data_IF_325600413705
#
_entry.id   IF_325600413705
#
_cell.length_a   1.000
_cell.length_b   1.000
_cell.length_c   1.000
_cell.angle_alpha   90.00
_cell.angle_beta   90.00
_cell.angle_gamma   90.00
#
_symmetry.space_group_name_H-M   'P 1'
#
loop_
_entity.id
_entity.type
_entity.pdbx_description
1 polymer ?
#
# COMPACT_ATOMS: atom_id res chain seq x y z
N UNK A 1 -27.42 23.28 0.10
CA UNK A 1 -27.21 21.48 -0.02
C UNK A 1 -27.68 20.49 1.13
N UNK A 2 -28.69 19.80 1.26
CA UNK A 2 -29.08 19.57 2.54
C UNK A 2 -29.01 17.87 2.20
N UNK A 3 -27.95 18.07 3.51
CA UNK A 3 -27.67 16.18 3.43
C UNK A 3 -28.85 15.46 4.50
N UNK A 4 -29.54 15.99 4.89
CA UNK A 4 -30.82 15.35 5.82
C UNK A 4 -31.44 14.46 4.79
N UNK A 5 -31.19 13.35 5.21
CA UNK A 5 -32.47 12.43 4.02
C UNK A 5 -31.71 11.54 3.03
N UNK A 6 -30.16 11.82 2.78
CA UNK A 6 -29.75 11.00 2.09
C UNK A 6 -28.91 9.95 2.28
N UNK A 7 -29.48 8.67 1.42
CA UNK A 7 -28.84 7.65 1.60
C UNK A 7 -28.26 6.86 0.12
N UNK A 8 -27.13 6.84 1.35
CA UNK A 8 -25.81 6.54 0.52
C UNK A 8 -25.44 4.72 0.35
N UNK A 9 -25.40 4.41 -1.16
CA UNK A 9 -25.13 3.32 -1.51
C UNK A 9 -23.61 2.78 -2.04
N UNK A 10 -23.02 1.41 -1.31
CA UNK A 10 -22.12 0.89 -1.57
C UNK A 10 -21.85 1.18 -3.14
N UNK A 11 -20.87 1.52 -3.96
CA UNK A 11 -20.62 0.99 -4.91
C UNK A 11 -19.65 -0.46 -5.61
N UNK A 12 -20.27 -0.85 -6.68
CA UNK A 12 -20.03 -1.76 -7.26
C UNK A 12 -17.86 -2.09 -6.91
N UNK A 13 -17.63 -0.50 -7.21
CA UNK A 13 -15.74 -0.65 -7.38
C UNK A 13 -15.42 0.36 -6.95
N UNK A 14 -14.51 0.86 -5.97
CA UNK A 14 -13.48 -0.37 -5.97
C UNK A 14 -14.10 -1.02 -4.78
N UNK A 15 -13.39 -2.50 -4.87
CA UNK A 15 -13.88 -3.91 -3.16
C UNK A 15 -13.23 -3.86 -2.64
N UNK A 16 -13.67 -2.97 -1.30
CA UNK A 16 -13.21 -3.50 0.61
C UNK A 16 -14.48 -4.70 0.66
N UNK A 17 -13.29 -4.96 1.37
CA UNK A 17 -13.78 -6.37 2.53
C UNK A 17 -15.56 -5.98 2.96
N UNK A 18 -16.69 -6.93 2.75
CA UNK A 18 -17.63 -6.74 3.39
C UNK A 18 -17.76 -6.27 4.68
N UNK A 19 -17.13 -6.21 5.74
CA UNK A 19 -17.00 -5.49 6.61
C UNK A 19 -17.11 -4.51 6.76
N UNK A 20 -15.65 -3.57 6.25
CA UNK A 20 -15.21 -2.36 5.84
C UNK A 20 -16.37 -1.79 5.12
N UNK A 21 -17.01 -2.26 4.14
CA UNK A 21 -18.22 -1.86 2.97
C UNK A 21 -19.26 -1.12 3.94
N UNK A 22 -19.61 -1.48 5.17
CA UNK A 22 -21.00 -2.14 6.19
C UNK A 22 -20.93 -0.73 7.08
N UNK A 23 -19.20 -0.69 7.62
CA UNK A 23 -18.81 0.10 8.97
C UNK A 23 -19.07 1.39 8.10
N UNK A 24 -18.39 1.38 6.51
CA UNK A 24 -18.05 2.88 5.91
C UNK A 24 -19.40 3.19 5.47
N UNK A 25 -20.99 2.28 4.63
CA UNK A 25 -21.95 2.69 5.08
C UNK A 25 -22.80 3.29 6.19
N UNK A 26 -22.33 2.68 7.26
CA UNK A 26 -22.89 3.04 8.72
C UNK A 26 -22.60 4.43 9.02
N UNK A 27 -21.21 4.69 8.80
CA UNK A 27 -20.71 5.93 9.44
C UNK A 27 -21.31 6.85 8.50
N UNK A 28 -20.92 6.83 7.06
CA UNK A 28 -21.57 8.01 6.26
C UNK A 28 -22.94 8.18 6.25
N UNK A 29 -23.87 7.09 6.23
CA UNK A 29 -25.11 7.86 6.31
C UNK A 29 -25.51 8.24 7.98
N UNK A 30 -24.39 8.17 9.02
CA UNK A 30 -24.95 8.42 9.95
C UNK A 30 -24.64 9.75 10.42
N UNK A 31 -23.77 10.24 9.95
CA UNK A 31 -23.02 11.41 9.40
C UNK A 31 -23.51 12.41 8.40
N UNK A 32 -23.84 12.01 7.68
CA UNK A 32 -25.03 13.07 6.57
C UNK A 32 -26.32 13.49 7.37
N UNK A 33 -26.80 12.66 8.58
CA UNK A 33 -27.97 13.25 9.16
C UNK A 33 -27.85 14.11 9.92
N UNK A 34 -26.25 14.55 10.39
CA UNK A 34 -26.27 15.56 11.14
C UNK A 34 -25.67 16.30 10.90
N UNK A 35 -25.21 16.52 9.88
CA UNK A 35 -24.44 17.97 8.96
C UNK A 35 -25.10 18.64 8.23
N UNK A 36 -25.14 19.59 8.20
CA UNK A 36 -25.75 20.49 6.96
C UNK A 36 -24.86 21.73 5.73
N UNK A 37 -23.45 21.25 5.94
CA UNK A 37 -22.38 21.77 4.88
C UNK A 37 -21.44 20.19 4.75
N UNK A 38 -21.09 20.62 3.60
CA UNK A 38 -20.09 19.32 3.01
C UNK A 38 -18.77 19.40 3.55
N UNK A 39 -18.50 20.80 4.48
CA UNK A 39 -16.92 20.70 4.94
C UNK A 39 -17.41 19.83 6.88
N UNK A 40 -18.60 20.56 6.80
CA UNK A 40 -19.22 20.10 8.36
C UNK A 40 -19.20 18.55 8.34
N UNK A 41 -20.01 17.92 7.36
CA UNK A 41 -19.88 16.13 6.74
C UNK A 41 -18.44 15.57 6.57
N UNK A 42 -18.13 16.56 5.63
CA UNK A 42 -16.58 15.98 5.37
C UNK A 42 -15.49 15.53 7.01
N UNK A 43 -15.45 16.40 7.94
CA UNK A 43 -14.91 16.75 8.98
C UNK A 43 -15.63 15.74 10.04
N UNK A 44 -16.51 15.88 10.14
CA UNK A 44 -17.50 14.85 11.27
C UNK A 44 -17.14 13.17 10.54
N UNK A 45 -17.31 12.44 9.27
CA UNK A 45 -16.57 11.71 8.74
C UNK A 45 -15.12 11.14 9.09
N UNK A 46 -14.50 12.63 9.17
CA UNK A 46 -12.74 11.86 9.87
C UNK A 46 -13.06 11.94 10.89
N UNK A 47 -13.64 12.24 11.96
CA UNK A 47 -13.82 12.06 13.44
C UNK A 47 -14.37 11.00 13.64
N UNK A 48 -14.86 10.37 12.30
CA UNK A 48 -16.01 8.94 13.25
C UNK A 48 -14.88 7.91 12.37
N UNK A 49 -13.97 7.75 11.80
CA UNK A 49 -13.33 7.00 11.24
C UNK A 49 -11.81 6.43 11.64
N UNK A 50 -11.57 7.20 12.14
CA UNK A 50 -10.48 6.66 12.88
C UNK A 50 -11.15 5.71 14.06
N UNK A 51 -11.66 5.99 15.16
CA UNK A 51 -12.33 4.47 16.03
C UNK A 51 -13.33 4.12 15.41
N UNK A 52 -13.87 3.76 14.38
CA UNK A 52 -14.68 2.59 13.58
C UNK A 52 -13.41 1.78 12.38
N UNK A 53 -12.30 2.16 11.91
CA UNK A 53 -11.85 1.78 10.99
C UNK A 53 -9.98 2.03 11.28
N UNK A 54 -10.40 2.89 12.30
CA UNK A 54 -8.52 2.54 12.53
C UNK A 54 -7.83 4.14 11.96
N UNK A 55 -6.47 4.41 11.85
CA UNK A 55 -6.06 5.58 11.36
C UNK A 55 -5.92 5.47 9.81
N UNK A 56 -5.36 7.22 9.32
CA UNK A 56 -4.96 6.98 8.07
C UNK A 56 -6.41 7.15 6.73
N UNK A 57 -7.09 7.02 7.11
CA UNK A 57 -8.43 6.96 6.08
C UNK A 57 -8.62 8.28 5.66
N UNK A 58 -8.34 8.74 4.00
CA UNK A 58 -9.00 9.85 3.68
C UNK A 58 -10.15 10.16 3.46
N UNK A 59 -10.64 11.67 3.48
CA UNK A 59 -12.20 11.59 2.98
C UNK A 59 -12.16 12.68 1.81
N UNK A 60 -12.61 12.18 0.54
CA UNK A 60 -13.21 12.79 -0.02
C UNK A 60 -14.75 12.91 -0.56
N UNK A 61 -14.97 13.78 -0.94
CA UNK A 61 -16.77 14.45 -0.65
C UNK A 61 -17.01 15.54 -1.84
N UNK A 62 -17.88 14.93 -2.50
CA UNK A 62 -18.37 15.91 -3.82
C UNK A 62 -19.29 15.66 -5.00
N UNK A 63 -19.65 16.29 -5.55
CA UNK A 63 -20.65 15.82 -6.46
C UNK A 63 -20.04 14.45 -7.81
N UNK A 64 -19.32 15.33 -8.26
CA UNK A 64 -18.58 14.43 -9.67
C UNK A 64 -17.05 14.97 -9.33
N UNK A 65 -16.26 13.73 -9.30
CA UNK A 65 -14.61 14.12 -9.63
C UNK A 65 -13.73 12.64 -9.82
N UNK A 66 -12.69 13.20 -10.64
CA UNK A 66 -11.94 12.50 -11.20
C UNK A 66 -10.68 12.39 -9.87
N UNK A 67 -9.98 10.91 -9.74
CA UNK A 67 -9.09 10.68 -9.00
C UNK A 67 -7.62 9.89 -9.51
N UNK A 68 -6.67 10.64 -9.38
CA UNK A 68 -5.43 9.74 -9.73
C UNK A 68 -4.93 9.15 -8.25
N UNK A 69 -5.13 8.01 -7.58
CA UNK A 69 -5.07 8.06 -6.42
C UNK A 69 -3.69 6.46 -6.69
N UNK A 70 -3.33 6.33 -5.54
CA UNK A 70 -2.49 5.18 -5.04
C UNK A 70 -3.32 4.83 -3.49
N UNK A 71 -3.78 3.69 -3.79
CA UNK A 71 -4.32 3.14 -2.49
C UNK A 71 -4.08 1.82 -2.27
N UNK A 72 -4.21 1.37 -0.78
CA UNK A 72 -4.13 -0.29 -0.04
C UNK A 72 -5.06 -0.50 -0.77
N UNK A 73 -4.72 -2.02 -1.08
CA UNK A 73 -5.96 -3.23 -1.78
C UNK A 73 -6.78 -3.42 -0.71
N UNK A 74 -8.05 -3.56 -1.32
CA UNK A 74 -9.54 -3.83 0.03
C UNK A 74 -9.48 -2.49 1.09
N UNK A 75 -8.35 -1.45 1.19
CA UNK A 75 -8.87 -0.09 2.01
C UNK A 75 -9.52 0.82 0.72
N UNK A 76 -10.52 0.94 0.27
CA UNK A 76 -10.88 2.03 -0.77
C UNK A 76 -12.50 1.54 -1.42
N UNK A 77 -13.22 2.89 -0.48
CA UNK A 77 -14.64 2.32 -0.60
C UNK A 77 -15.38 3.90 -1.32
N UNK A 78 -16.06 3.74 -2.42
CA UNK A 78 -16.70 4.41 -2.78
C UNK A 78 -18.15 4.44 -2.34
N UNK A 79 -19.03 5.61 -2.16
CA UNK A 79 -20.31 5.61 -1.91
C UNK A 79 -20.73 6.76 -2.44
N UNK A 80 -22.41 5.91 -3.01
CA UNK A 80 -22.90 7.37 -3.67
C UNK A 80 -24.69 8.16 -3.12
N UNK A 81 -25.03 8.62 -3.24
CA UNK A 81 -26.39 8.85 -2.74
C UNK A 81 -26.86 9.60 -4.27
N UNK A 82 -28.16 8.71 -5.09
CA UNK A 82 -29.02 9.18 -6.29
C UNK A 82 -29.70 10.38 -5.25
N UNK A 83 -30.07 10.88 -4.33
CA UNK A 83 -30.80 11.94 -3.68
C UNK A 83 -30.40 13.14 -4.05
N UNK A 84 -29.06 12.94 -2.94
CA UNK A 84 -27.93 14.09 -2.77
C UNK A 84 -27.18 14.26 -4.67
N UNK A 85 -26.95 13.36 -5.08
CA UNK A 85 -26.01 13.66 -6.46
C UNK A 85 -24.38 13.92 -5.91
N UNK A 86 -24.35 13.21 -4.46
CA UNK A 86 -22.88 13.15 -4.06
C UNK A 86 -22.16 11.56 -4.45
N UNK A 87 -20.80 11.96 -4.05
CA UNK A 87 -20.14 10.87 -4.15
C UNK A 87 -19.26 11.10 -2.69
N UNK A 88 -18.89 10.17 -2.15
CA UNK A 88 -18.30 9.93 -0.70
C UNK A 88 -17.05 8.73 -0.79
N UNK A 89 -15.66 8.99 -1.05
CA UNK A 89 -14.99 8.21 -1.53
C UNK A 89 -14.07 8.27 -0.15
N UNK A 90 -13.38 6.83 0.19
CA UNK A 90 -12.48 6.55 1.66
C UNK A 90 -11.51 6.07 1.19
N UNK A 91 -10.15 5.82 1.79
CA UNK A 91 -9.57 5.45 1.02
C UNK A 91 -8.01 5.35 2.19
N UNK A 92 -6.99 4.45 2.08
CA UNK A 92 -5.94 4.52 2.80
C UNK A 92 -4.75 5.09 1.76
N UNK A 93 -3.67 5.46 1.52
CA UNK A 93 -2.95 5.77 0.59
C UNK A 93 -1.82 4.58 0.81
N UNK A 94 -0.80 4.17 -0.09
CA UNK A 94 0.37 2.81 0.29
C UNK A 94 1.38 4.01 -0.68
N UNK A 95 2.54 3.47 -0.05
CA UNK A 95 3.82 4.07 -0.96
C UNK A 95 3.84 3.70 -2.55
N UNK A 96 4.52 3.94 -3.16
CA UNK A 96 5.12 3.60 -4.40
C UNK A 96 5.96 2.29 -4.32
N UNK A 97 5.50 1.07 -5.06
CA UNK A 97 6.94 0.63 -5.52
C UNK A 97 7.03 0.68 -6.94
N UNK A 98 6.32 1.09 -7.79
CA UNK A 98 6.53 1.41 -9.48
C UNK A 98 7.68 2.71 -9.19
N UNK A 99 8.96 2.17 -10.53
CA UNK A 99 10.18 2.41 -11.12
C UNK A 99 9.44 4.49 -11.32
N UNK A 100 10.10 4.88 -10.69
CA UNK A 100 9.61 6.83 -10.98
C UNK A 100 10.11 7.46 -12.74
N UNK A 101 9.04 7.81 -13.34
CA UNK A 101 9.41 8.01 -14.71
C UNK A 101 10.02 8.44 -15.05
N UNK A 102 10.90 8.39 -16.37
CA UNK A 102 12.71 8.52 -16.40
C UNK A 102 12.13 9.78 -17.44
N UNK A 103 11.10 10.74 -17.91
CA UNK A 103 10.76 11.33 -18.89
C UNK A 103 9.47 12.03 -18.18
N UNK A 104 9.56 13.40 -18.69
CA UNK A 104 8.37 14.11 -18.22
C UNK A 104 6.74 13.94 -18.94
N UNK A 105 5.59 14.00 -18.68
CA UNK A 105 4.20 13.72 -19.66
C UNK A 105 4.27 14.70 -20.81
N UNK A 106 3.81 13.66 -21.87
CA UNK A 106 3.82 13.95 -22.87
C UNK A 106 3.20 15.94 -23.55
N UNK A 107 2.24 15.80 -22.67
CA UNK A 107 1.60 17.03 -22.46
C UNK A 107 1.78 17.96 -21.93
N UNK A 108 3.36 17.89 -21.26
CA UNK A 108 4.19 19.12 -20.61
C UNK A 108 5.25 19.10 -21.49
N UNK A 109 5.51 18.18 -22.50
CA UNK A 109 7.05 18.21 -22.97
C UNK A 109 6.72 19.18 -24.62
N UNK A 110 5.66 18.64 -24.88
CA UNK A 110 5.23 19.23 -26.08
C UNK A 110 5.16 21.22 -26.01
N UNK A 111 5.78 21.82 -26.93
CA UNK A 111 5.98 23.23 -26.96
C UNK A 111 4.57 23.85 -27.28
N UNK A 112 3.62 23.58 -26.41
CA UNK A 112 2.63 24.97 -27.16
C UNK A 112 2.47 26.22 -26.49
N UNK A 113 3.10 26.91 -27.68
CA UNK A 113 3.56 28.27 -27.82
C UNK A 113 2.73 29.23 -27.58
N UNK A 114 1.26 28.63 -27.80
CA UNK A 114 0.28 29.58 -27.51
C UNK A 114 -1.28 29.06 -26.78
N UNK A 115 -0.74 28.97 -25.57
CA UNK A 115 -1.93 28.62 -24.63
C UNK A 115 -2.13 29.48 -23.35
N UNK A 116 -0.99 30.89 -23.17
CA UNK A 116 -0.98 31.92 -22.12
C UNK A 116 -2.29 32.50 -22.06
N UNK A 117 -3.25 31.54 -21.99
CA UNK A 117 -4.66 32.39 -21.75
C UNK A 117 -4.48 33.00 -20.48
N UNK A 118 -4.55 33.94 -19.96
CA UNK A 118 -4.62 34.39 -18.22
C UNK A 118 -5.81 33.56 -17.83
N UNK A 119 -5.87 32.54 -17.17
CA UNK A 119 -7.32 31.38 -16.57
C UNK A 119 -7.01 32.20 -15.00
N UNK A 120 -8.19 32.61 -14.37
CA UNK A 120 -8.56 33.14 -13.16
C UNK A 120 -8.24 31.69 -11.61
N UNK A 121 -6.49 32.18 -11.55
CA UNK A 121 -6.76 30.85 -10.49
C UNK A 121 -7.26 31.43 -9.06
N UNK A 122 -7.87 30.65 -8.05
CA UNK A 122 -7.90 30.86 -6.96
C UNK A 122 -7.62 30.00 -6.11
N UNK A 123 -7.00 30.04 -4.78
CA UNK A 123 -6.45 29.06 -4.38
C UNK A 123 -6.81 29.15 -2.66
N UNK A 124 -7.49 28.27 -2.59
CA UNK A 124 -8.44 28.08 -1.12
C UNK A 124 -7.41 27.30 -0.14
N UNK A 125 -7.05 26.94 -0.12
CA UNK A 125 -5.50 26.43 0.69
C UNK A 125 -3.90 25.74 0.13
N UNK A 126 -3.33 26.16 1.17
CA UNK A 126 -1.74 25.63 0.53
C UNK A 126 -1.10 25.63 2.00
N UNK A 127 -0.69 24.35 2.02
CA UNK A 127 1.18 24.05 2.79
C UNK A 127 2.32 24.50 2.26
N UNK A 128 2.07 24.17 0.76
CA UNK A 128 3.29 24.40 -0.44
C UNK A 128 4.28 25.49 -0.38
N UNK A 129 5.05 25.47 -0.28
CA UNK A 129 6.21 26.56 -0.91
C UNK A 129 5.64 27.18 -2.40
N UNK A 130 6.21 28.65 -2.33
CA UNK A 130 5.70 29.57 -3.73
C UNK A 130 6.14 28.61 -4.97
N UNK A 131 7.54 28.39 -4.73
CA UNK A 131 8.05 27.56 -6.06
C UNK A 131 7.23 26.51 -6.65
N UNK A 132 7.18 25.45 -5.68
CA UNK A 132 6.08 24.41 -5.69
C UNK A 132 5.08 24.64 -6.31
N UNK A 133 4.22 25.52 -5.39
CA UNK A 133 2.93 25.62 -5.65
C UNK A 133 2.74 26.68 -6.90
N UNK A 134 3.17 27.32 -7.53
CA UNK A 134 3.24 27.81 -8.97
C UNK A 134 3.43 26.83 -10.23
N UNK A 135 4.80 26.12 -9.53
CA UNK A 135 4.66 25.17 -10.94
C UNK A 135 3.96 24.18 -10.96
N UNK A 136 3.38 23.64 -9.78
CA UNK A 136 2.14 23.09 -9.99
C UNK A 136 0.70 23.31 -10.54
N UNK A 137 0.54 24.90 -10.17
CA UNK A 137 -0.46 25.68 -11.16
C UNK A 137 -0.36 25.78 -12.33
N UNK A 138 1.22 25.86 -12.67
CA UNK A 138 1.65 25.93 -14.24
C UNK A 138 0.92 24.80 -14.97
N UNK A 139 1.34 24.24 -14.79
CA UNK A 139 1.69 22.44 -15.16
C UNK A 139 0.21 22.27 -15.64
N UNK A 140 -1.43 22.45 -14.47
CA UNK A 140 -2.39 22.40 -14.55
C UNK A 140 -2.99 23.08 -15.48
N UNK A 141 -2.58 25.05 -15.68
CA UNK A 141 -3.42 25.07 -16.96
C UNK A 141 -2.94 24.72 -18.09
N UNK A 142 -1.76 24.34 -17.83
CA UNK A 142 -1.26 23.58 -19.75
C UNK A 142 -2.18 22.55 -19.52
N UNK A 143 -2.07 21.75 -18.86
CA UNK A 143 -2.60 20.15 -19.15
C UNK A 143 -4.49 20.78 -19.01
N UNK A 144 -5.17 21.66 -18.28
CA UNK A 144 -6.40 22.21 -18.78
C UNK A 144 -6.59 22.68 -20.26
N UNK A 145 -5.86 23.68 -20.94
CA UNK A 145 -6.09 24.05 -21.94
C UNK A 145 -5.47 23.00 -22.82
N UNK A 146 -4.82 21.95 -22.84
CA UNK A 146 -4.54 20.67 -23.92
C UNK A 146 -5.48 19.53 -23.80
N UNK A 147 -6.15 19.36 -22.66
CA UNK A 147 -7.52 18.40 -22.74
C UNK A 147 -8.64 19.43 -22.99
N UNK A 148 -8.67 20.79 -23.47
CA UNK A 148 -9.79 21.50 -23.65
C UNK A 148 -10.49 20.49 -25.02
N UNK A 149 -11.68 20.09 -24.29
CA UNK A 149 -13.15 19.82 -25.17
C UNK A 149 -13.14 17.92 -25.68
N UNK A 150 -11.24 17.81 -24.81
CA UNK A 150 -11.72 16.21 -24.25
C UNK A 150 -12.50 15.40 -23.71
N UNK A 151 -13.03 14.49 -23.87
CA UNK A 151 -13.85 13.94 -22.89
C UNK A 151 -13.01 12.76 -21.87
N UNK A 152 -13.62 13.23 -21.07
CA UNK A 152 -12.74 12.92 -19.44
C UNK A 152 -11.08 13.32 -19.30
N UNK A 153 -11.74 14.53 -18.88
CA UNK A 153 -10.62 15.22 -19.47
C UNK A 153 -10.00 15.58 -17.80
N UNK A 154 -10.59 15.73 -16.71
CA UNK A 154 -10.81 15.38 -15.00
C UNK A 154 -9.58 14.14 -15.09
N UNK A 155 -9.80 12.87 -15.34
CA UNK A 155 -9.38 12.09 -15.18
C UNK A 155 -7.60 12.20 -15.68
N UNK A 156 -7.71 12.39 -17.39
CA UNK A 156 -6.53 12.71 -17.89
C UNK A 156 -5.80 13.93 -17.53
N UNK A 157 -6.25 14.92 -16.55
CA UNK A 157 -5.36 16.07 -16.09
C UNK A 157 -5.10 15.22 -14.65
N UNK A 158 -5.97 14.61 -14.10
CA UNK A 158 -5.48 14.01 -12.53
C UNK A 158 -3.88 13.15 -13.15
N UNK A 159 -4.29 11.81 -14.05
CA UNK A 159 -3.12 11.43 -14.59
C UNK A 159 -1.64 12.03 -14.78
N UNK A 160 -1.79 13.42 -15.97
CA UNK A 160 -0.83 14.08 -15.87
C UNK A 160 -0.06 14.68 -15.30
N UNK A 161 -1.34 15.26 -14.69
CA UNK A 161 -0.40 15.74 -13.42
C UNK A 161 0.55 15.21 -12.27
N UNK A 162 -0.29 14.26 -11.77
CA UNK A 162 0.31 13.04 -10.66
C UNK A 162 1.94 12.42 -11.51
N UNK A 163 1.62 12.04 -12.77
CA UNK A 163 2.96 11.51 -13.32
C UNK A 163 4.23 12.70 -13.16
N UNK A 164 3.80 13.75 -13.59
CA UNK A 164 4.79 14.85 -13.48
C UNK A 164 5.46 15.60 -12.34
N UNK A 165 4.39 15.74 -11.22
CA UNK A 165 5.05 15.79 -9.99
C UNK A 165 5.77 14.19 -9.60
N UNK A 166 5.19 13.42 -9.90
CA UNK A 166 6.01 12.05 -9.52
C UNK A 166 7.63 12.24 -10.31
N UNK A 167 7.31 12.18 -11.52
CA UNK A 167 8.78 12.78 -12.26
C UNK A 167 9.53 13.95 -11.07
N UNK A 168 9.19 14.91 -11.14
CA UNK A 168 10.19 16.13 -10.76
C UNK A 168 10.22 16.19 -9.17
N UNK A 169 9.55 15.22 -8.33
CA UNK A 169 9.64 15.70 -6.93
C UNK A 169 9.79 14.13 -6.37
N UNK A 170 9.71 13.06 -6.85
CA UNK A 170 9.36 11.83 -6.53
C UNK A 170 7.94 11.36 -6.25
N UNK A 171 7.87 9.99 -5.91
CA UNK A 171 6.52 9.32 -5.13
C UNK A 171 6.05 9.63 -3.92
N UNK A 172 5.20 9.54 -3.11
CA UNK A 172 3.73 8.99 -3.81
C UNK A 172 2.45 10.61 -4.00
N UNK A 173 2.57 10.65 -5.32
CA UNK A 173 1.67 12.00 -5.14
C UNK A 173 -0.09 11.62 -5.04
N UNK A 174 -0.87 12.40 -4.84
CA UNK A 174 -2.31 11.95 -5.13
C UNK A 174 -2.61 13.38 -5.36
N UNK A 175 -3.62 13.16 -6.64
CA UNK A 175 -4.13 14.25 -7.47
C UNK A 175 -6.23 14.19 -7.77
N UNK A 176 -6.78 15.14 -7.18
CA UNK A 176 -8.17 15.09 -7.29
C UNK A 176 -8.28 15.84 -8.52
N UNK A 177 -9.64 16.21 -9.01
CA UNK A 177 -9.76 16.96 -10.47
C UNK A 177 -11.25 16.70 -10.43
N UNK A 178 -12.26 18.37 -10.29
CA UNK A 178 -13.23 18.39 -10.48
C UNK A 178 -13.48 19.36 -11.20
N UNK A 179 -14.23 19.12 -11.99
CA UNK A 179 -15.18 20.45 -13.07
C UNK A 179 -16.42 20.97 -12.04
N UNK A 180 -16.53 20.65 -10.88
CA UNK A 180 -17.62 21.04 -9.72
C UNK A 180 -16.92 21.67 -8.95
N UNK A 181 -17.64 22.96 -8.35
CA UNK A 181 -17.03 24.20 -6.68
C UNK A 181 -17.31 23.16 -5.81
N UNK A 182 -18.35 22.02 -5.39
CA UNK A 182 -18.71 21.15 -4.73
C UNK A 182 -17.79 20.20 -4.31
N UNK A 183 -16.28 19.81 -3.69
CA UNK A 183 -15.45 19.26 -3.89
C UNK A 183 -14.97 19.58 -1.85
N UNK A 184 -14.71 18.69 -1.32
CA UNK A 184 -13.70 18.78 0.38
C UNK A 184 -13.29 17.77 -0.04
N UNK A 185 -11.93 17.61 0.34
CA UNK A 185 -10.89 16.69 0.97
C UNK A 185 -10.53 17.17 1.79
N UNK A 186 -10.19 16.13 2.88
CA UNK A 186 -9.71 16.55 4.03
C UNK A 186 -8.24 15.41 3.82
N UNK A 187 -7.12 16.06 3.11
CA UNK A 187 -6.19 14.73 2.65
C UNK A 187 -5.09 14.91 4.07
N UNK A 188 -4.79 13.52 4.47
CA UNK A 188 -3.20 13.40 4.94
C UNK A 188 -2.55 14.00 4.32
N UNK A 189 -1.55 15.03 4.31
CA UNK A 189 -0.58 14.85 3.35
C UNK A 189 0.87 15.31 4.52
N UNK A 190 2.26 15.37 3.54
CA UNK A 190 3.26 15.51 3.98
C UNK A 190 3.05 17.09 4.26
N UNK A 191 4.18 17.61 5.20
CA UNK A 191 4.33 18.97 5.01
C UNK A 191 5.18 19.30 4.13
N UNK A 192 4.19 20.84 3.64
CA UNK A 192 4.70 21.64 2.59
C UNK A 192 4.52 20.56 1.32
N UNK A 193 3.50 19.86 0.90
CA UNK A 193 3.70 19.28 -0.08
C UNK A 193 1.81 19.16 -0.88
N UNK A 194 0.67 20.42 -0.05
CA UNK A 194 -0.59 20.44 -0.37
C UNK A 194 -1.12 21.79 -0.95
N UNK A 195 -1.80 21.29 -1.59
CA UNK A 195 -2.50 22.47 -2.24
C UNK A 195 -4.08 22.41 -3.00
N UNK A 196 -4.75 23.06 -2.74
CA UNK A 196 -6.20 23.19 -2.94
C UNK A 196 -6.78 24.67 -3.57
N UNK A 197 -6.64 24.34 -5.23
CA UNK A 197 -7.15 25.37 -6.29
C UNK A 197 -8.31 25.28 -7.12
N UNK A 198 -8.27 26.49 -7.82
CA UNK A 198 -9.37 26.00 -9.09
C UNK A 198 -8.73 26.69 -10.31
N UNK A 199 -8.74 26.68 -11.12
CA UNK A 199 -8.43 27.14 -12.48
C UNK A 199 -9.66 27.28 -13.32
N UNK A 200 -9.96 28.19 -13.48
CA UNK A 200 -11.58 29.13 -14.07
C UNK A 200 -12.72 28.29 -13.09
N UNK A 201 -13.18 26.81 -13.59
CA UNK A 201 -14.05 25.71 -13.23
C UNK A 201 -13.36 24.24 -13.18
N UNK A 202 -12.38 24.42 -12.96
CA UNK A 202 -11.61 23.30 -12.26
C UNK A 202 -11.12 23.31 -11.11
N UNK A 203 -11.64 22.54 -9.70
CA UNK A 203 -10.94 22.47 -8.84
C UNK A 203 -9.70 21.27 -8.83
N UNK A 204 -9.09 22.05 -8.52
CA UNK A 204 -7.80 20.68 -8.44
C UNK A 204 -7.15 20.25 -7.06
N UNK A 205 -7.00 19.24 -6.31
CA UNK A 205 -6.28 19.21 -5.02
C UNK A 205 -5.36 18.22 -5.30
N UNK A 206 -3.82 18.48 -4.89
CA UNK A 206 -2.43 17.99 -4.56
C UNK A 206 -1.87 17.56 -3.55
N UNK A 207 -1.98 16.83 -3.18
CA UNK A 207 -1.22 16.54 -1.96
C UNK A 207 0.00 15.11 -2.29
N UNK A 208 1.24 15.24 -1.27
CA UNK A 208 2.25 14.04 -1.49
C UNK A 208 1.76 12.93 0.08
N UNK A 209 1.23 12.12 0.26
CA UNK A 209 1.03 10.93 1.23
C UNK A 209 1.67 9.39 1.21
N UNK A 210 2.21 9.27 1.57
CA UNK A 210 2.81 7.16 0.93
C UNK A 210 2.25 6.73 2.33
N UNK A 211 1.13 7.02 2.68
CA UNK A 211 0.51 6.38 3.61
C UNK A 211 1.20 6.61 5.43
N UNK A 212 0.50 5.87 6.61
CA UNK A 212 1.03 5.70 8.10
C UNK A 212 2.45 5.14 8.17
N UNK A 213 2.93 5.52 8.66
CA UNK A 213 4.30 4.42 9.08
C UNK A 213 4.05 3.10 9.88
N UNK A 214 2.81 3.18 10.46
CA UNK A 214 2.20 1.73 11.48
C UNK A 214 1.64 0.72 10.21
N UNK A 215 0.86 1.23 8.80
CA UNK A 215 0.94 0.46 8.00
C UNK A 215 1.86 -0.07 7.44
N UNK A 216 2.67 0.78 7.07
CA UNK A 216 4.46 -0.08 6.45
C UNK A 216 4.88 -0.95 7.58
N UNK A 217 5.16 -1.12 8.69
CA UNK A 217 5.27 -1.70 9.80
C UNK A 217 4.17 -3.13 9.96
N UNK A 218 2.97 -3.38 9.92
CA UNK A 218 2.14 -4.04 9.36
C UNK A 218 2.44 -4.81 7.83
N UNK A 219 2.86 -3.96 7.40
CA UNK A 219 3.20 -4.78 5.71
C UNK A 219 4.21 -5.57 6.24
N UNK A 220 5.50 -5.29 6.24
CA UNK A 220 6.60 -5.35 6.80
C UNK A 220 6.81 -7.11 7.90
N UNK A 221 5.99 -7.14 8.51
CA UNK A 221 5.69 -7.87 9.60
C UNK A 221 4.72 -8.79 8.94
N UNK A 222 3.69 -8.60 8.02
CA UNK A 222 3.21 -9.56 7.40
C UNK A 222 4.05 -10.80 6.36
N UNK A 223 5.06 -9.11 5.70
CA UNK A 223 5.70 -9.94 4.73
C UNK A 223 6.81 -11.20 5.49
N UNK A 224 7.49 -10.70 6.14
CA UNK A 224 8.38 -11.38 7.47
C UNK A 224 7.22 -12.72 7.63
N UNK A 225 6.31 -12.39 8.07
CA UNK A 225 5.59 -13.79 8.46
C UNK A 225 5.12 -14.76 7.07
N UNK A 226 5.15 -14.30 6.11
CA UNK A 226 5.24 -15.31 4.58
C UNK A 226 6.26 -15.87 4.51
N UNK A 227 7.45 -15.22 4.49
CA UNK A 227 8.72 -15.75 4.23
C UNK A 227 9.45 -17.10 5.31
N UNK A 228 9.11 -16.26 6.60
CA UNK A 228 9.16 -17.39 7.89
C UNK A 228 8.53 -18.59 7.42
N UNK A 229 6.90 -18.61 7.06
CA UNK A 229 6.30 -19.85 6.53
C UNK A 229 6.97 -20.62 5.27
N UNK A 230 7.20 -19.86 4.29
CA UNK A 230 8.00 -20.39 3.33
C UNK A 230 9.64 -21.35 3.73
N UNK A 231 9.93 -20.78 4.12
CA UNK A 231 11.44 -21.03 5.32
C UNK A 231 11.27 -22.29 5.59
N UNK A 232 10.21 -22.50 6.46
CA UNK A 232 9.37 -23.42 7.16
C UNK A 232 9.19 -25.12 6.12
N UNK A 233 8.65 -24.46 5.19
CA UNK A 233 8.02 -25.45 4.34
C UNK A 233 8.97 -25.80 3.30
N UNK A 234 10.29 -24.93 2.88
CA UNK A 234 11.52 -25.19 2.21
C UNK A 234 12.28 -26.33 3.24
N UNK A 235 11.99 -26.42 4.63
CA UNK A 235 12.62 -26.78 5.55
C UNK A 235 11.94 -28.52 5.97
N UNK A 236 10.60 -28.43 5.73
CA UNK A 236 10.18 -29.79 5.48
C UNK A 236 9.55 -30.49 4.42
N UNK A 237 10.18 -29.70 3.16
CA UNK A 237 10.40 -30.51 2.11
C UNK A 237 11.94 -30.73 1.42
N UNK A 238 12.81 -30.49 2.25
CA UNK A 238 14.38 -31.03 2.26
C UNK A 238 14.13 -32.39 3.74
N UNK A 239 13.56 -31.83 4.48
CA UNK A 239 13.43 -33.06 5.70
C UNK A 239 12.81 -34.46 4.75
N UNK A 240 11.67 -33.88 3.96
CA UNK A 240 10.99 -35.11 3.76
C UNK A 240 11.59 -35.67 2.18
N UNK A 241 12.02 -34.98 1.88
CA UNK A 241 13.58 -35.96 0.94
C UNK A 241 14.68 -36.22 1.33
N UNK A 242 15.37 -35.75 2.30
CA UNK A 242 16.08 -36.59 3.14
C UNK A 242 15.97 -38.02 4.01
N UNK A 243 14.51 -37.84 3.90
CA UNK A 243 13.69 -39.15 4.84
C UNK A 243 13.08 -40.16 3.96
N UNK A 244 12.77 -39.75 2.75
CA UNK A 244 12.40 -40.57 2.05
C UNK A 244 13.69 -41.49 0.78
N UNK A 245 14.68 -40.33 1.06
CA UNK A 245 16.07 -41.41 0.27
C UNK A 245 17.24 -41.67 0.83
N UNK A 246 17.02 -42.15 1.81
CA UNK A 246 17.89 -42.73 3.15
C UNK A 246 17.74 -43.89 2.55
N UNK A 247 18.81 -43.91 1.88
CA UNK A 247 19.69 -45.84 1.41
C UNK A 247 19.86 -46.91 2.72
N UNK A 248 20.05 -48.04 2.38
CA UNK A 248 20.31 -48.64 3.51
C UNK A 248 21.38 -48.72 4.21
N UNK A 249 22.27 -47.86 2.96
CA UNK A 249 23.85 -47.69 3.44
C UNK A 249 24.16 -46.40 3.96
N UNK A 250 23.62 -45.51 3.75
CA UNK A 250 23.28 -44.38 4.89
C UNK A 250 23.09 -44.72 6.07
N UNK A 251 22.14 -45.63 6.38
CA UNK A 251 21.41 -46.41 7.36
C UNK A 251 22.52 -47.03 8.46
N UNK A 252 23.66 -48.00 8.01
CA UNK A 252 24.53 -48.73 8.22
C UNK A 252 25.19 -48.40 8.31
N UNK A 253 26.22 -46.83 7.78
CA UNK A 253 27.32 -46.41 8.30
C UNK A 253 26.91 -44.83 9.09
N UNK A 254 25.84 -44.64 9.60
CA UNK A 254 25.33 -43.35 10.24
C UNK A 254 26.22 -44.12 12.07
N UNK A 255 26.58 -43.05 12.55
CA UNK A 255 26.74 -43.10 13.89
C UNK A 255 28.29 -43.73 14.57
N UNK A 256 29.28 -43.90 13.13
CA UNK A 256 30.43 -44.79 13.52
C UNK A 256 31.47 -43.62 12.91
N UNK A 257 31.90 -43.38 14.30
CA UNK A 257 32.80 -42.58 14.35
C UNK A 257 33.18 -40.55 14.32
N UNK A 258 33.60 -39.79 15.41
CA UNK A 258 33.27 -39.27 15.25
C UNK A 258 35.48 -38.76 14.29
N UNK A 259 35.33 -38.65 13.38
CA UNK A 259 36.13 -37.95 12.38
C UNK A 259 35.63 -36.87 11.07
N UNK A 260 35.16 -35.78 12.25
CA UNK A 260 35.32 -34.28 11.82
C UNK A 260 36.26 -33.60 12.54
N UNK A 261 38.02 -33.82 11.75
CA UNK A 261 39.11 -33.29 12.02
C UNK A 261 40.36 -33.73 11.00
N UNK A 262 40.58 -32.83 10.21
CA UNK A 262 41.39 -32.93 9.05
C UNK A 262 42.66 -33.40 9.41
N UNK A 263 43.01 -34.33 9.87
CA UNK A 263 44.08 -35.75 10.38
C UNK A 263 44.10 -36.76 10.31
N UNK A 264 43.57 -37.89 9.62
CA UNK A 264 43.10 -39.11 9.58
C UNK A 264 45.28 -39.51 10.40
N UNK A 265 44.92 -40.39 11.47
CA UNK A 265 45.87 -41.07 12.10
C UNK A 265 45.58 -42.50 11.52
N UNK A 266 46.21 -42.94 10.38
CA UNK A 266 46.31 -44.38 9.82
C UNK A 266 46.46 -44.96 11.15
N UNK A 267 46.41 -45.46 11.83
CA UNK A 267 45.91 -46.66 12.48
C UNK A 267 44.44 -46.74 13.65
N UNK A 268 43.91 -47.87 13.75
CA UNK A 268 42.72 -47.96 14.69
C UNK A 268 41.77 -47.34 15.07
N UNK A 269 41.26 -47.14 14.05
CA UNK A 269 39.42 -46.79 13.84
C UNK A 269 38.92 -47.87 12.84
N UNK A 270 38.20 -49.31 13.39
CA UNK A 270 37.75 -49.83 12.74
C UNK A 270 36.19 -49.21 12.31
N UNK A 271 36.67 -49.00 10.56
CA UNK A 271 34.66 -48.44 10.11
C UNK A 271 34.04 -49.72 10.05
N UNK A 272 33.14 -49.41 10.12
CA UNK A 272 32.02 -50.24 9.73
C UNK A 272 31.71 -51.52 8.75
N UNK A 273 31.80 -52.35 9.29
CA UNK A 273 31.77 -53.76 8.06
C UNK A 273 31.03 -53.27 6.90
N UNK A 274 31.85 -53.00 5.45
CA UNK A 274 31.06 -52.38 4.10
C UNK A 274 31.18 -50.97 4.26
N UNK A 275 31.31 -50.13 4.94
CA UNK A 275 31.01 -49.09 4.69
C UNK A 275 32.39 -48.62 4.58
N UNK A 276 33.10 -47.75 3.56
CA UNK A 276 34.26 -46.23 3.20
C UNK A 276 34.22 -45.43 4.06
N UNK A 277 35.33 -45.02 3.83
CA UNK A 277 35.25 -43.53 4.34
C UNK A 277 34.17 -42.16 3.49
N UNK A 278 34.32 -42.44 2.23
CA UNK A 278 33.49 -41.32 2.19
C UNK A 278 31.82 -41.68 2.11
N UNK A 279 31.09 -43.17 2.31
CA UNK A 279 30.00 -43.56 2.81
C UNK A 279 29.94 -42.88 4.59
N UNK A 280 30.69 -43.13 5.05
CA UNK A 280 30.40 -42.65 6.34
C UNK A 280 30.49 -40.91 6.46
N UNK A 281 31.01 -40.26 5.71
CA UNK A 281 31.13 -38.73 5.69
C UNK A 281 29.82 -38.33 4.97
N UNK A 282 29.29 -38.90 3.96
CA UNK A 282 28.18 -38.72 3.05
C UNK A 282 26.50 -38.67 4.27
N UNK A 283 27.22 -40.06 5.17
CA UNK A 283 26.06 -40.50 6.06
C UNK A 283 26.10 -39.53 7.04
N UNK A 284 27.09 -38.79 7.89
CA UNK A 284 26.53 -37.86 8.57
C UNK A 284 26.33 -36.96 8.12
N UNK A 285 26.71 -36.32 7.19
CA UNK A 285 26.48 -34.91 6.35
C UNK A 285 25.05 -34.90 6.17
N UNK A 286 24.55 -36.36 5.51
CA UNK A 286 22.82 -36.46 5.79
C UNK A 286 22.17 -36.57 6.87
N UNK A 287 23.01 -37.07 7.85
CA UNK A 287 22.36 -37.15 9.45
C UNK A 287 22.18 -35.79 10.19
N UNK A 288 23.48 -34.80 9.57
CA UNK A 288 23.62 -33.20 10.12
C UNK A 288 22.09 -32.34 9.26
N UNK A 289 22.44 -32.70 8.17
CA UNK A 289 20.95 -31.76 7.17
C UNK A 289 19.61 -32.47 7.70
N UNK A 290 19.85 -33.23 8.03
CA UNK A 290 18.17 -33.70 8.34
C UNK A 290 17.93 -33.28 10.21
N UNK A 291 19.15 -32.91 10.28
CA UNK A 291 18.74 -32.54 11.91
C UNK A 291 18.75 -30.78 11.71
N UNK A 292 19.55 -30.61 10.71
CA UNK A 292 19.25 -28.65 10.66
C UNK A 292 17.90 -28.43 9.69
N UNK A 293 17.23 -29.58 9.27
CA UNK A 293 16.12 -29.45 8.68
C UNK A 293 15.16 -29.74 9.32
N UNK A 294 14.88 -30.08 10.51
CA UNK A 294 13.87 -30.35 11.76
C UNK A 294 14.03 -28.80 12.63
N UNK A 295 15.54 -28.63 12.82
CA UNK A 295 15.78 -27.42 13.48
C UNK A 295 15.15 -26.18 12.53
N UNK A 296 15.23 -25.68 11.49
CA UNK A 296 14.64 -24.89 10.65
C UNK A 296 13.17 -24.62 10.59
N UNK A 297 12.82 -25.92 10.32
CA UNK A 297 11.34 -25.86 10.40
C UNK A 297 10.79 -25.12 11.78
N UNK A 298 11.32 -25.74 12.93
CA UNK A 298 10.86 -25.20 14.38
C UNK A 298 10.77 -24.14 14.22
N UNK A 299 11.97 -23.78 13.87
CA UNK A 299 12.55 -21.80 14.28
C UNK A 299 11.75 -21.36 13.30
N UNK A 300 11.49 -21.58 11.82
CA UNK A 300 11.23 -20.50 11.23
C UNK A 300 9.34 -20.52 11.28
N UNK A 301 8.79 -21.69 12.04
CA UNK A 301 7.75 -21.24 12.26
C UNK A 301 7.37 -20.86 13.65
N UNK A 302 8.23 -21.17 14.75
CA UNK A 302 8.05 -20.62 16.18
C UNK A 302 8.74 -18.51 15.53
N UNK A 303 9.30 -18.26 14.80
CA UNK A 303 9.75 -17.04 14.27
C UNK A 303 8.08 -16.17 13.67
N UNK A 304 7.44 -17.22 12.85
CA UNK A 304 5.84 -16.82 12.32
C UNK A 304 5.34 -16.63 13.23
N UNK A 305 5.27 -17.09 15.13
CA UNK A 305 4.56 -16.91 15.72
C UNK A 305 4.49 -15.83 16.51
N UNK A 306 5.86 -15.36 16.18
CA UNK A 306 6.08 -14.55 17.16
C UNK A 306 6.07 -13.22 16.50
N UNK A 307 6.11 -13.01 15.52
CA UNK A 307 5.53 -12.11 13.94
C UNK A 307 4.38 -11.88 14.73
N UNK A 308 3.22 -12.88 14.42
CA UNK A 308 2.09 -12.80 14.38
C UNK A 308 1.74 -12.38 15.97
N UNK A 309 2.07 -12.39 16.71
CA UNK A 309 2.19 -12.00 18.07
C UNK A 309 2.59 -10.35 18.21
N UNK A 310 3.31 -10.54 17.41
CA UNK A 310 3.93 -8.79 17.54
C UNK A 310 3.00 -7.61 16.51
N UNK A 311 2.34 -8.28 15.25
CA UNK A 311 1.29 -7.75 14.44
C UNK A 311 0.23 -7.34 15.23
N UNK A 312 -0.43 -8.54 16.16
CA UNK A 312 -1.67 -8.24 17.12
C UNK A 312 -1.47 -7.54 18.21
N UNK A 313 0.09 -7.02 18.01
CA UNK A 313 0.28 -6.11 19.48
C UNK A 313 0.65 -4.50 18.84
N UNK A 314 0.23 -4.42 17.25
CA UNK A 314 0.42 -3.36 16.47
C UNK A 314 -1.21 -2.91 16.44
N UNK A 315 -1.86 -4.09 16.16
CA UNK A 315 -3.37 -3.80 15.64
C UNK A 315 -4.47 -2.72 16.73
N UNK A 316 -4.35 -2.65 18.20
CA UNK A 316 -4.77 -1.64 19.12
C UNK A 316 -4.42 -0.65 19.00
N UNK A 317 -2.95 -0.34 18.35
CA UNK A 317 -2.48 0.82 18.52
C UNK A 317 -2.88 1.64 16.73
N UNK A 318 -3.41 0.88 16.09
CA UNK A 318 -3.95 1.46 14.78
C UNK A 318 -5.57 1.90 15.09
N UNK A 319 -6.19 1.57 16.19
CA UNK A 319 -7.53 1.93 16.65
C UNK A 319 -7.17 3.12 17.23
N UNK A 320 -6.17 3.22 18.26
CA UNK A 320 -6.09 4.62 18.75
C UNK A 320 -5.49 5.46 18.81
N UNK A 321 -4.29 5.42 17.54
CA UNK A 321 -3.59 6.86 16.77
C UNK A 321 -4.72 7.03 15.57
#
# INVERSE_FOLDING_TARGET
>A
MVFSGADFQVSKAPVASVAIQAVAKKTVNDSAKKTSSIRDFAAELQRRLEPSMGSGWHVLVGGDFAVDLRYRKGACVLLFSKTSKMKVLLYRTTPSVTPCPKQEHEALTEDSENLNTKRKIVVFETDMEDEMKEAVIDKTKRLYNYYEGVRDNETKIAQALKHSLTFAYGPTWQVVVSSSRELCCLPIADEGTHVDFMVTKLRVVVYRHAGISLDRQLDSAQFGKRVAFVLATICLLLYGFLALNSSEVIEKCKGSATVAGDNIPVDGVVLPEGCTAEDVKRANDHAWWKTAAILGMSAFTMLASLIRMYSKSLTPKVKRA
#
